data_IF_893485444582
#
_entry.id   IF_893485444582
#
_cell.length_a   1.000
_cell.length_b   1.000
_cell.length_c   1.000
_cell.angle_alpha   90.00
_cell.angle_beta   90.00
_cell.angle_gamma   90.00
#
_symmetry.space_group_name_H-M   'P 1'
#
loop_
_entity.id
_entity.type
_entity.pdbx_description
1 polymer ?
#
# COMPACT_ATOMS: atom_id res chain seq x y z
N UNK A 1 -16.45 0.70 -23.46
CA UNK A 1 -16.09 -0.80 -23.68
C UNK A 1 -15.10 -0.93 -22.47
N UNK A 2 -13.50 -0.50 -22.34
CA UNK A 2 -12.28 -0.65 -21.87
C UNK A 2 -12.68 -0.30 -20.06
N UNK A 3 -13.11 1.38 -20.17
CA UNK A 3 -12.97 2.20 -19.16
C UNK A 3 -14.70 1.80 -18.19
N UNK A 4 -15.23 1.20 -18.87
CA UNK A 4 -16.49 0.90 -18.21
C UNK A 4 -16.90 -0.75 -17.82
N UNK A 5 -15.60 -1.48 -18.10
CA UNK A 5 -15.14 -2.53 -17.88
C UNK A 5 -14.30 -2.64 -16.27
N UNK A 6 -13.56 -1.48 -16.26
CA UNK A 6 -12.63 -1.35 -15.27
C UNK A 6 -13.31 -0.59 -14.27
N UNK A 7 -14.25 0.25 -14.38
CA UNK A 7 -15.31 1.10 -13.52
C UNK A 7 -16.36 -0.32 -12.66
N UNK A 8 -16.90 -1.43 -13.57
CA UNK A 8 -17.07 -2.48 -12.63
C UNK A 8 -16.49 -3.48 -11.84
N UNK A 9 -14.89 -3.57 -12.09
CA UNK A 9 -14.30 -4.17 -11.71
C UNK A 9 -13.96 -3.20 -10.35
N UNK A 10 -13.64 -1.79 -10.45
CA UNK A 10 -13.57 -1.28 -9.18
C UNK A 10 -14.58 -1.21 -8.49
N UNK A 11 -16.14 -1.08 -8.60
CA UNK A 11 -17.23 -1.44 -8.00
C UNK A 11 -17.13 -3.05 -7.51
N UNK A 12 -16.97 -3.70 -8.16
CA UNK A 12 -16.90 -5.00 -7.27
C UNK A 12 -15.78 -5.26 -6.54
N UNK A 13 -14.48 -4.65 -6.50
CA UNK A 13 -13.76 -4.71 -5.54
C UNK A 13 -14.16 -3.79 -4.33
N UNK A 14 -14.87 -2.66 -4.68
CA UNK A 14 -15.54 -2.11 -3.68
C UNK A 14 -16.31 -2.77 -2.36
N UNK A 15 -17.36 -3.72 -3.13
CA UNK A 15 -17.92 -4.53 -2.56
C UNK A 15 -17.22 -5.89 -2.01
N UNK A 16 -16.22 -5.86 -2.24
CA UNK A 16 -15.56 -7.31 -1.62
C UNK A 16 -15.42 -7.26 0.08
N UNK A 17 -15.54 -8.54 0.47
CA UNK A 17 -15.08 -8.54 1.87
C UNK A 17 -13.80 -8.09 2.51
N UNK A 18 -13.04 -8.12 1.56
CA UNK A 18 -11.73 -7.58 2.00
C UNK A 18 -11.74 -5.77 2.38
N UNK A 19 -12.33 -5.30 0.94
CA UNK A 19 -12.35 -3.62 1.13
C UNK A 19 -13.30 -3.70 1.91
N UNK A 20 -14.99 -4.04 2.51
CA UNK A 20 -15.69 -3.52 3.67
C UNK A 20 -14.86 -4.11 5.05
N UNK A 21 -13.88 -5.08 5.40
CA UNK A 21 -13.02 -5.04 6.27
C UNK A 21 -12.09 -3.49 6.75
N UNK A 22 -11.28 -3.41 5.04
CA UNK A 22 -10.52 -2.11 5.44
C UNK A 22 -11.10 -1.03 5.82
N UNK A 23 -12.83 -0.62 5.43
CA UNK A 23 -13.31 0.36 5.97
C UNK A 23 -13.57 0.21 7.11
N UNK A 24 -14.02 -0.58 7.33
CA UNK A 24 -14.12 -1.36 9.04
C UNK A 24 -13.13 -0.52 10.14
N UNK A 25 -11.97 -1.39 9.40
CA UNK A 25 -10.69 -0.71 9.95
C UNK A 25 -10.51 0.84 9.87
N UNK A 26 -10.93 1.62 9.46
CA UNK A 26 -10.25 2.76 8.86
C UNK A 26 -11.50 3.54 10.11
N UNK A 27 -13.00 3.65 9.85
CA UNK A 27 -14.17 3.79 10.84
C UNK A 27 -13.77 3.95 12.11
N UNK A 28 -13.26 2.37 12.78
CA UNK A 28 -12.77 2.28 14.22
C UNK A 28 -11.73 3.23 14.53
N UNK A 29 -10.80 3.48 13.72
CA UNK A 29 -9.55 4.67 13.78
C UNK A 29 -9.77 6.20 13.90
N UNK A 30 -10.86 6.37 13.03
CA UNK A 30 -11.29 7.37 13.26
C UNK A 30 -12.31 7.85 14.47
N UNK A 31 -12.97 6.91 14.55
CA UNK A 31 -14.06 7.04 16.27
C UNK A 31 -12.99 7.17 17.48
N UNK A 32 -11.80 6.54 17.53
CA UNK A 32 -11.17 6.49 18.28
C UNK A 32 -9.74 7.36 18.63
N UNK A 33 -9.91 8.36 19.48
CA UNK A 33 -9.33 9.73 19.35
C UNK A 33 -7.34 9.54 19.49
N UNK A 34 -7.69 8.45 20.73
CA UNK A 34 -6.07 8.40 21.27
C UNK A 34 -5.92 6.93 20.14
N UNK A 35 -5.89 6.44 19.51
CA UNK A 35 -5.25 5.94 18.86
C UNK A 35 -4.89 6.95 17.24
N UNK A 36 -5.98 7.80 16.78
CA UNK A 36 -6.21 9.50 15.75
C UNK A 36 -4.43 9.94 16.04
N UNK A 37 -4.49 10.41 17.81
CA UNK A 37 -3.51 10.91 17.93
C UNK A 37 -2.29 10.51 18.22
N UNK A 38 -2.19 9.03 17.92
CA UNK A 38 -1.35 8.21 18.51
C UNK A 38 -0.24 7.74 16.67
N UNK A 39 -1.34 7.59 15.61
CA UNK A 39 -0.71 7.63 14.02
C UNK A 39 -0.13 9.09 13.87
N UNK A 40 -0.72 10.46 13.92
CA UNK A 40 -0.66 11.67 13.95
C UNK A 40 0.68 12.09 14.57
N UNK A 41 1.14 11.66 15.93
CA UNK A 41 2.44 11.50 16.36
C UNK A 41 3.14 11.34 15.86
N UNK A 42 3.10 9.85 15.04
CA UNK A 42 4.30 8.75 14.76
C UNK A 42 4.31 9.28 13.25
N UNK A 43 3.14 9.85 12.46
CA UNK A 43 3.54 10.19 11.12
C UNK A 43 4.55 11.52 11.30
N UNK A 44 4.13 12.65 12.20
CA UNK A 44 4.73 14.22 12.46
C UNK A 44 6.11 14.15 12.28
N UNK A 45 6.28 13.04 13.52
CA UNK A 45 8.16 12.41 13.78
C UNK A 45 8.24 12.09 12.97
N UNK A 46 7.66 10.75 12.10
CA UNK A 46 8.98 10.33 10.81
C UNK A 46 9.00 11.34 9.91
N UNK A 47 7.65 12.51 9.38
CA UNK A 47 8.35 13.38 8.47
C UNK A 47 9.39 14.44 8.99
N UNK A 48 9.76 14.73 10.42
CA UNK A 48 10.47 15.29 11.34
C UNK A 48 11.87 15.12 10.60
N UNK A 49 12.01 13.65 11.18
CA UNK A 49 13.29 12.89 10.63
C UNK A 49 13.68 12.80 9.49
N UNK A 50 12.65 12.53 8.77
CA UNK A 50 12.89 12.64 6.79
C UNK A 50 14.15 14.14 7.01
N UNK A 51 13.20 15.04 7.37
CA UNK A 51 13.81 16.24 6.97
C UNK A 51 15.28 16.76 7.61
N UNK A 52 15.02 15.87 8.99
CA UNK A 52 16.83 15.75 9.52
C UNK A 52 17.74 15.50 9.18
N UNK A 53 17.49 14.29 8.49
CA UNK A 53 18.01 13.13 7.67
C UNK A 53 18.82 14.11 6.48
N UNK A 54 17.94 14.78 5.51
CA UNK A 54 18.25 15.52 4.62
C UNK A 54 18.93 16.92 4.81
N UNK A 55 18.48 17.46 5.86
CA UNK A 55 19.47 18.20 6.26
C UNK A 55 21.25 18.01 6.84
N UNK A 56 22.10 18.47 6.14
CA UNK A 56 23.18 18.48 6.87
C UNK A 56 23.94 19.05 7.61
N UNK A 57 23.31 20.39 7.76
CA UNK A 57 23.20 21.18 9.24
C UNK A 57 22.35 20.27 10.21
N UNK A 58 21.34 19.57 10.14
CA UNK A 58 20.65 18.75 11.32
C UNK A 58 21.66 18.83 12.27
N UNK A 59 20.91 18.89 13.45
CA UNK A 59 21.45 18.29 14.91
C UNK A 59 21.42 17.17 15.48
N UNK A 60 22.44 16.23 15.09
CA UNK A 60 22.38 14.54 15.61
C UNK A 60 21.83 14.59 16.84
N UNK A 61 21.90 15.22 17.75
CA UNK A 61 21.13 14.84 19.05
C UNK A 61 18.95 14.86 18.95
N UNK A 62 18.93 16.33 17.68
CA UNK A 62 17.81 16.03 17.59
C UNK A 62 16.93 14.70 16.84
N UNK A 63 18.32 14.40 15.74
CA UNK A 63 17.91 13.21 14.88
C UNK A 63 17.86 11.71 16.29
N UNK A 64 18.48 11.83 17.26
CA UNK A 64 18.20 10.66 18.25
C UNK A 64 17.61 10.30 19.13
N UNK A 65 16.97 11.56 19.52
CA UNK A 65 15.68 12.07 20.14
C UNK A 65 14.44 11.44 19.11
N UNK A 66 14.21 11.98 18.08
CA UNK A 66 13.88 11.55 17.16
C UNK A 66 13.00 10.21 16.82
N UNK A 67 14.15 9.34 16.11
CA UNK A 67 14.36 7.58 16.34
C UNK A 67 14.12 7.41 17.79
N UNK A 68 14.13 7.51 19.13
CA UNK A 68 13.86 7.20 19.68
C UNK A 68 12.37 7.48 20.43
N UNK A 69 11.70 8.60 20.18
CA UNK A 69 10.16 8.69 20.17
C UNK A 69 9.50 7.51 19.29
N UNK A 70 10.08 7.64 17.78
CA UNK A 70 9.38 6.77 16.79
C UNK A 70 9.38 5.50 17.51
N UNK A 71 10.64 5.03 17.83
CA UNK A 71 10.54 3.42 18.32
C UNK A 71 9.70 3.52 19.27
N UNK A 72 9.68 4.34 20.60
CA UNK A 72 8.52 4.01 21.30
C UNK A 72 6.94 4.28 20.94
N UNK A 73 6.83 4.85 19.75
CA UNK A 73 5.54 5.33 19.31
C UNK A 73 5.36 4.11 18.44
N UNK A 74 5.79 3.27 17.76
CA UNK A 74 6.09 1.88 17.07
C UNK A 74 5.50 1.01 18.48
N UNK A 75 6.38 1.29 19.00
CA UNK A 75 5.91 -0.53 20.44
C UNK A 75 4.71 0.10 20.48
N UNK A 76 3.59 1.24 21.09
CA UNK A 76 2.44 1.34 21.29
C UNK A 76 1.38 0.82 20.20
N UNK A 77 2.14 1.45 18.58
CA UNK A 77 1.51 0.96 17.54
C UNK A 77 1.21 -0.54 17.18
N UNK A 78 2.17 -1.30 17.83
CA UNK A 78 2.01 -2.75 17.62
C UNK A 78 0.96 -3.61 18.69
N UNK A 79 1.06 -2.82 19.62
CA UNK A 79 0.05 -3.36 20.56
C UNK A 79 -0.99 -2.81 21.02
N UNK A 80 -1.64 -2.45 19.85
CA UNK A 80 -2.95 -1.65 19.57
C UNK A 80 -3.84 -2.60 18.69
N UNK A 81 -4.92 -3.30 19.20
CA UNK A 81 -5.03 -4.23 18.49
C UNK A 81 -5.71 -3.57 17.35
N UNK A 82 -6.53 -2.04 17.55
CA UNK A 82 -7.29 -1.50 16.31
C UNK A 82 -6.65 -1.08 15.44
N UNK A 83 -4.66 -1.32 15.18
CA UNK A 83 -4.22 -0.77 14.59
C UNK A 83 -3.91 -2.32 13.81
N UNK A 84 -3.59 -3.19 15.11
CA UNK A 84 -3.53 -3.97 13.99
C UNK A 84 -4.10 -4.65 13.13
N UNK A 85 -5.17 -4.81 13.37
CA UNK A 85 -6.59 -4.89 12.83
C UNK A 85 -6.42 -4.00 10.82
N UNK A 86 -6.35 -2.70 11.21
CA UNK A 86 -6.08 -1.90 10.13
C UNK A 86 -4.71 -2.31 9.18
N UNK A 87 -3.79 -2.92 9.96
CA UNK A 87 -2.59 -3.67 8.91
C UNK A 87 -3.26 -4.64 8.05
N UNK A 88 -3.33 -5.92 8.82
CA UNK A 88 -3.90 -7.22 8.38
C UNK A 88 -4.77 -6.55 7.31
N UNK A 89 -5.99 -6.14 7.65
CA UNK A 89 -7.06 -5.42 6.59
C UNK A 89 -6.44 -5.12 5.02
N UNK A 90 -5.53 -4.13 5.56
CA UNK A 90 -5.03 -3.69 4.34
C UNK A 90 -4.06 -4.62 3.54
N UNK A 91 -2.74 -5.28 4.47
CA UNK A 91 -2.63 -6.07 3.56
C UNK A 91 -3.49 -7.58 2.83
N UNK A 92 -4.64 -7.72 3.55
CA UNK A 92 -5.66 -8.77 2.91
C UNK A 92 -6.30 -7.79 1.45
N UNK A 93 -6.55 -6.91 1.53
CA UNK A 93 -6.58 -5.88 0.50
C UNK A 93 -5.62 -5.74 -0.54
N UNK A 94 -4.48 -5.37 -0.19
CA UNK A 94 -3.21 -5.53 -1.50
C UNK A 94 -2.86 -6.75 -2.09
N UNK A 95 -3.18 -7.28 -1.17
CA UNK A 95 -3.02 -9.24 -1.92
C UNK A 95 -4.32 -9.61 -2.73
N UNK A 96 -5.66 -8.85 -2.49
CA UNK A 96 -6.90 -8.97 -3.80
C UNK A 96 -6.31 -8.21 -5.19
N UNK A 97 -5.82 -6.82 -4.82
CA UNK A 97 -5.42 -6.14 -5.68
C UNK A 97 -4.44 -6.48 -6.46
N UNK A 98 -3.50 -7.55 -5.84
CA UNK A 98 -2.25 -7.96 -6.61
C UNK A 98 -2.65 -9.51 -7.01
N UNK A 99 -3.46 -9.67 -6.92
CA UNK A 99 -4.00 -10.81 -7.50
C UNK A 99 -4.95 -10.47 -8.88
N UNK A 100 -5.82 -9.58 -8.62
CA UNK A 100 -6.44 -8.77 -9.95
C UNK A 100 -5.61 -8.34 -10.79
N UNK A 101 -4.17 -7.18 -10.57
CA UNK A 101 -3.16 -7.41 -11.19
C UNK A 101 -2.70 -8.36 -12.09
N UNK A 102 -2.21 -9.46 -11.18
CA UNK A 102 -1.99 -10.80 -12.22
C UNK A 102 -2.58 -10.99 -13.06
N UNK A 103 -3.82 -11.35 -12.85
CA UNK A 103 -4.76 -11.84 -13.87
C UNK A 103 -4.70 -10.61 -15.08
N UNK A 104 -4.80 -9.22 -14.89
CA UNK A 104 -4.83 -8.35 -16.01
C UNK A 104 -3.63 -8.98 -16.54
N UNK A 105 -2.28 -9.05 -16.15
CA UNK A 105 -1.22 -9.21 -16.63
C UNK A 105 -0.78 -10.38 -17.24
N UNK A 106 -1.39 -11.53 -16.76
CA UNK A 106 -1.36 -12.81 -17.66
C UNK A 106 -2.17 -12.51 -18.99
N UNK A 107 -3.43 -11.89 -19.08
CA UNK A 107 -4.62 -11.75 -20.36
C UNK A 107 -3.50 -10.83 -20.89
N UNK A 108 -2.90 -10.04 -20.95
CA UNK A 108 -2.07 -9.17 -21.77
C UNK A 108 -1.13 -10.36 -22.14
N UNK A 109 -0.14 -11.16 -21.71
CA UNK A 109 0.80 -11.42 -21.34
C UNK A 109 0.63 -12.98 -22.82
N UNK A 110 -0.54 -13.47 -22.33
CA UNK A 110 -1.00 -14.33 -23.08
C UNK A 110 -1.88 -13.92 -24.78
N UNK A 111 -2.21 -12.33 -24.71
CA UNK A 111 -2.47 -12.18 -25.87
C UNK A 111 -1.14 -11.42 -26.93
N UNK A 112 -0.33 -10.82 -25.98
CA UNK A 112 1.24 -10.49 -26.78
C UNK A 112 2.36 -12.13 -26.85
N UNK A 113 1.85 -13.21 -25.70
CA UNK A 113 2.36 -14.25 -26.78
C UNK A 113 2.57 -14.39 -28.05
N UNK A 114 3.81 -14.68 -28.84
CA UNK A 114 3.59 -14.64 -30.01
C UNK A 114 3.73 -15.88 -30.37
N UNK A 115 2.28 -17.11 -29.91
CA UNK A 115 2.74 -18.62 -29.64
C UNK A 115 2.49 -18.78 -31.20
N UNK A 116 3.64 -19.48 -31.90
CA UNK A 116 3.51 -19.59 -33.24
C UNK A 116 3.59 -18.79 -34.54
N UNK A 117 3.38 -17.62 -34.06
CA UNK A 117 3.90 -16.22 -35.20
C UNK A 117 4.75 -15.17 -34.64
N UNK A 118 5.89 -15.98 -34.26
CA UNK A 118 6.90 -14.88 -34.28
C UNK A 118 7.31 -14.53 -35.94
N UNK A 119 6.80 -15.02 -36.47
CA UNK A 119 7.45 -14.39 -38.20
C UNK A 119 6.63 -12.75 -38.12
N UNK A 120 5.29 -12.65 -37.53
CA UNK A 120 4.46 -11.19 -37.25
C UNK A 120 4.82 -10.74 -36.72
N UNK A 121 5.33 -10.82 -35.52
CA UNK A 121 5.46 -9.81 -34.34
C UNK A 121 7.45 -9.47 -34.51
N UNK A 122 7.69 -7.91 -34.75
CA UNK A 122 8.71 -7.84 -35.59
C UNK A 122 9.80 -7.81 -33.81
N UNK A 123 9.67 -7.73 -32.63
CA UNK A 123 10.03 -7.90 -31.48
C UNK A 123 10.58 -9.24 -31.59
N UNK A 124 9.58 -10.17 -32.00
CA UNK A 124 10.20 -11.57 -31.97
C UNK A 124 11.22 -11.84 -33.06
N UNK A 125 11.13 -11.14 -34.19
CA UNK A 125 11.85 -11.67 -34.95
C UNK A 125 13.56 -11.23 -34.97
N UNK A 126 13.77 -10.02 -34.06
CA UNK A 126 14.53 -9.83 -33.64
C UNK A 126 15.43 -10.75 -32.75
N UNK A 127 14.98 -11.33 -31.90
CA UNK A 127 15.35 -11.58 -30.67
C UNK A 127 16.57 -13.29 -31.32
N UNK A 128 16.47 -13.79 -32.23
CA UNK A 128 16.97 -14.43 -33.16
C UNK A 128 18.09 -14.34 -33.75
#
# INVERSE_FOLDING_TARGET
MLIEKARELGVMLSESPEFIRLNHAKCAIAENEAVSRLLAEFNEKRARLVVCLADSDSNLEETIELTNDIERLHEQIDESPILTELLASEQSFYNLLSMVNKEISACIGRAHNCIGHCETCGGCAQAH
#
